data_IF_714101171003
#
_entry.id   IF_714101171003
#
_cell.length_a   1.000
_cell.length_b   1.000
_cell.length_c   1.000
_cell.angle_alpha   90.00
_cell.angle_beta   90.00
_cell.angle_gamma   90.00
#
_symmetry.space_group_name_H-M   'P 1'
#
loop_
_entity.id
_entity.type
_entity.pdbx_description
1 polymer ?
#
# COMPACT_ATOMS: atom_id res chain seq x y z
N UNK A 1 -55.05 14.22 32.82
CA UNK A 1 -53.71 13.60 32.95
C UNK A 1 -53.12 12.40 32.05
N UNK A 2 -53.62 11.70 31.92
CA UNK A 2 -53.44 10.36 31.06
C UNK A 2 -53.25 10.66 29.68
N UNK A 3 -53.47 11.91 28.89
CA UNK A 3 -53.13 12.39 27.11
C UNK A 3 -51.73 12.87 27.60
N UNK A 4 -51.25 13.57 28.34
CA UNK A 4 -49.61 14.36 28.70
C UNK A 4 -49.06 13.30 29.17
N UNK A 5 -49.00 12.46 29.87
CA UNK A 5 -48.45 11.52 30.40
C UNK A 5 -47.72 10.89 28.84
N UNK A 6 -49.24 10.06 28.82
CA UNK A 6 -49.13 9.48 27.00
C UNK A 6 -48.01 9.97 25.75
N UNK A 7 -48.25 11.52 25.81
CA UNK A 7 -47.21 12.42 24.92
C UNK A 7 -46.02 12.12 25.29
N UNK A 8 -45.60 12.33 26.83
CA UNK A 8 -44.51 12.42 27.37
C UNK A 8 -43.59 11.10 27.04
N UNK A 9 -44.21 10.19 27.52
CA UNK A 9 -43.75 8.58 27.20
C UNK A 9 -43.28 8.55 25.85
N UNK A 10 -44.21 8.42 24.50
CA UNK A 10 -43.86 8.46 23.28
C UNK A 10 -42.51 9.61 22.89
N UNK A 11 -42.61 10.62 23.45
CA UNK A 11 -41.38 11.83 23.38
C UNK A 11 -40.04 11.04 23.77
N UNK A 12 -40.06 10.88 24.76
CA UNK A 12 -39.32 9.90 25.29
C UNK A 12 -38.37 8.94 25.04
N UNK A 13 -39.96 8.25 24.56
CA UNK A 13 -39.00 6.73 23.45
C UNK A 13 -38.54 7.16 22.35
N UNK A 14 -39.31 8.14 21.80
CA UNK A 14 -38.48 8.54 20.46
C UNK A 14 -36.99 9.00 20.15
N UNK A 15 -37.01 9.66 21.64
CA UNK A 15 -35.54 10.59 21.81
C UNK A 15 -34.42 9.47 22.10
N UNK A 16 -34.92 8.07 23.30
CA UNK A 16 -33.66 6.96 23.38
C UNK A 16 -33.76 6.16 22.17
N UNK A 17 -34.80 5.76 21.01
CA UNK A 17 -34.62 5.57 19.74
C UNK A 17 -33.63 5.99 18.97
N UNK A 18 -33.70 7.04 18.69
CA UNK A 18 -32.42 8.10 17.90
C UNK A 18 -30.74 8.12 18.87
N UNK A 19 -30.75 8.02 20.13
CA UNK A 19 -29.87 8.09 20.83
C UNK A 19 -29.12 7.11 20.57
N UNK A 20 -30.12 5.81 20.16
CA UNK A 20 -29.41 4.31 20.26
C UNK A 20 -28.98 3.75 19.11
N UNK A 21 -29.89 4.42 17.81
CA UNK A 21 -29.70 4.39 16.92
C UNK A 21 -28.16 5.32 16.47
N UNK A 22 -27.37 6.44 16.79
CA UNK A 22 -26.84 7.02 16.84
C UNK A 22 -25.65 6.65 17.34
N UNK A 23 -25.83 6.07 18.72
CA UNK A 23 -24.28 4.97 18.85
C UNK A 23 -24.38 4.41 18.65
N UNK A 24 -25.19 3.23 18.49
CA UNK A 24 -24.77 2.08 16.72
C UNK A 24 -24.34 2.77 16.28
N UNK A 25 -24.72 3.55 15.12
CA UNK A 25 -23.65 4.65 14.12
C UNK A 25 -22.38 4.46 14.19
N UNK A 26 -22.23 5.42 15.25
CA UNK A 26 -20.83 5.55 15.53
C UNK A 26 -20.09 4.54 15.75
N UNK A 27 -20.63 3.54 16.63
CA UNK A 27 -19.85 2.19 16.93
C UNK A 27 -19.18 1.89 15.69
N UNK A 28 -20.57 1.46 14.65
CA UNK A 28 -19.98 1.13 13.28
C UNK A 28 -19.46 1.63 12.37
N UNK A 29 -19.38 2.62 12.79
CA UNK A 29 -18.33 3.89 12.49
C UNK A 29 -17.01 3.72 12.55
N UNK A 30 -16.70 3.63 13.98
CA UNK A 30 -15.50 3.06 14.52
C UNK A 30 -14.93 1.74 14.20
N UNK A 31 -15.89 0.73 14.21
CA UNK A 31 -15.26 -0.21 13.85
C UNK A 31 -14.92 -0.85 12.56
N UNK A 32 -15.62 0.19 11.46
CA UNK A 32 -15.00 0.19 10.05
C UNK A 32 -13.50 0.95 9.94
N UNK A 33 -13.55 2.10 10.51
CA UNK A 33 -12.14 2.50 10.74
C UNK A 33 -11.63 1.99 11.41
N UNK A 34 -11.20 1.32 12.53
CA UNK A 34 -10.31 0.49 12.85
C UNK A 34 -10.32 -0.63 11.90
N UNK A 35 -11.03 -1.28 10.75
CA UNK A 35 -11.10 -2.22 9.86
C UNK A 35 -9.99 -1.86 8.87
N UNK A 36 -10.13 -0.35 8.29
CA UNK A 36 -9.73 0.46 7.93
C UNK A 36 -8.31 0.33 7.52
N UNK A 37 -7.96 0.79 9.08
CA UNK A 37 -6.55 1.07 9.51
C UNK A 37 -5.65 -0.30 9.37
N UNK A 38 -6.13 -1.35 9.86
CA UNK A 38 -5.78 -2.54 9.81
C UNK A 38 -5.50 -3.13 8.33
N UNK A 39 -6.43 -2.90 7.80
CA UNK A 39 -6.29 -3.04 5.64
C UNK A 39 -5.02 -2.51 5.42
N UNK A 40 -4.97 -0.82 6.21
CA UNK A 40 -3.65 0.03 5.28
C UNK A 40 -2.15 -0.70 5.86
N UNK A 41 -2.22 -1.34 7.17
CA UNK A 41 -1.39 -1.91 7.57
C UNK A 41 -1.04 -2.92 7.17
N UNK A 42 -1.73 -4.16 6.90
CA UNK A 42 -1.36 -5.20 6.11
C UNK A 42 -0.77 -4.99 4.36
N UNK A 43 -1.18 -3.75 3.36
CA UNK A 43 -0.91 -3.64 2.64
C UNK A 43 0.50 -3.06 3.06
N UNK A 44 0.54 -2.02 4.07
CA UNK A 44 1.89 -1.63 4.01
C UNK A 44 3.15 -2.40 4.46
N UNK A 45 2.84 -3.71 5.06
CA UNK A 45 3.87 -4.69 5.80
C UNK A 45 3.65 -5.82 4.61
N UNK A 46 2.61 -5.94 4.01
CA UNK A 46 3.09 -7.40 3.02
C UNK A 46 2.63 -6.92 1.94
N UNK A 47 2.97 -5.93 1.18
CA UNK A 47 2.57 -5.40 -0.17
C UNK A 47 3.95 -4.82 -0.36
N UNK A 48 3.68 -3.42 0.03
CA UNK A 48 4.41 -2.18 -0.22
C UNK A 48 5.55 -2.61 0.12
N UNK A 49 5.91 -3.01 1.74
CA UNK A 49 7.60 -3.05 1.82
C UNK A 49 8.63 -4.22 0.74
N UNK A 50 7.71 -5.52 1.03
CA UNK A 50 7.95 -6.66 0.07
C UNK A 50 8.80 -6.10 -1.44
N UNK A 51 7.73 -5.49 -2.19
CA UNK A 51 7.86 -5.14 -3.40
C UNK A 51 8.62 -3.64 -3.27
N UNK A 52 9.11 -2.88 -1.90
CA UNK A 52 10.31 -1.66 -2.52
C UNK A 52 11.09 -2.92 -2.00
N UNK A 53 11.49 -3.91 -1.53
CA UNK A 53 12.47 -4.57 -1.13
C UNK A 53 13.18 -5.23 -2.45
N UNK A 54 11.96 -5.98 -3.11
CA UNK A 54 12.13 -6.91 -4.74
C UNK A 54 12.83 -5.74 -5.73
N UNK A 55 12.02 -4.69 -5.45
CA UNK A 55 12.56 -3.43 -6.36
C UNK A 55 14.11 -3.11 -6.15
N UNK A 56 14.60 -2.78 -5.03
CA UNK A 56 15.98 -2.26 -4.78
C UNK A 56 16.71 -3.96 -5.14
N UNK A 57 16.58 -4.99 -5.03
CA UNK A 57 17.57 -6.56 -5.69
C UNK A 57 17.46 -5.87 -7.24
N UNK A 58 16.52 -5.70 -7.85
CA UNK A 58 15.98 -5.38 -9.40
C UNK A 58 17.69 -4.21 -9.58
N UNK A 59 17.37 -2.97 -9.24
CA UNK A 59 18.54 -1.99 -8.79
C UNK A 59 19.88 -1.94 -8.46
N UNK A 60 19.89 -3.03 -7.81
CA UNK A 60 21.51 -3.68 -7.29
C UNK A 60 21.91 -4.66 -8.65
N UNK A 61 21.28 -5.32 -8.98
CA UNK A 61 21.28 -5.65 -10.42
C UNK A 61 21.66 -5.27 -11.15
N UNK A 62 21.10 -4.08 -11.81
CA UNK A 62 21.79 -3.09 -13.04
C UNK A 62 22.78 -2.47 -12.66
N UNK A 63 23.00 -2.06 -11.32
CA UNK A 63 24.29 -1.53 -11.38
C UNK A 63 25.50 -2.49 -11.63
N UNK A 64 25.13 -3.68 -11.18
CA UNK A 64 26.46 -4.25 -11.51
C UNK A 64 26.19 -5.34 -13.30
N UNK A 65 25.39 -4.97 -13.72
CA UNK A 65 25.09 -4.94 -15.27
C UNK A 65 25.66 -4.28 -15.88
N UNK A 66 25.79 -2.40 -15.18
CA UNK A 66 26.53 -1.33 -15.69
C UNK A 66 28.02 -1.58 -15.85
N UNK A 67 28.42 -2.44 -14.31
CA UNK A 67 29.88 -2.22 -14.01
C UNK A 67 30.19 -3.53 -14.93
N UNK A 68 29.79 -5.02 -15.44
CA UNK A 68 29.98 -5.34 -16.32
C UNK A 68 30.31 -5.17 -17.96
N UNK A 69 29.70 -4.12 -18.30
CA UNK A 69 29.99 -3.37 -19.86
C UNK A 69 31.02 -2.43 -19.37
N UNK A 70 31.05 -1.78 -18.53
CA UNK A 70 32.64 -1.13 -18.33
C UNK A 70 33.97 -1.87 -18.30
N UNK A 71 33.96 -3.26 -17.47
CA UNK A 71 35.00 -4.18 -17.60
C UNK A 71 34.66 -4.57 -19.47
N UNK A 72 33.97 -5.10 -19.90
CA UNK A 72 33.94 -5.53 -21.03
C UNK A 72 34.72 -4.25 -21.89
N UNK A 73 34.30 -3.04 -21.79
CA UNK A 73 35.21 -1.74 -22.80
C UNK A 73 36.14 -1.73 -22.48
N UNK A 74 36.92 -1.75 -21.06
CA UNK A 74 38.28 -1.73 -20.93
C UNK A 74 38.73 -3.21 -20.99
N UNK A 75 38.32 -4.39 -21.08
CA UNK A 75 38.99 -5.16 -21.86
C UNK A 75 38.96 -5.29 -23.46
N UNK A 76 38.32 -4.99 -24.23
CA UNK A 76 38.19 -4.30 -25.84
C UNK A 76 39.31 -3.58 -26.22
N UNK A 77 39.42 -2.29 -25.29
CA UNK A 77 40.19 -1.29 -25.33
C UNK A 77 42.26 -1.89 -25.01
N UNK A 78 41.94 -2.67 -23.95
CA UNK A 78 43.56 -3.05 -23.59
C UNK A 78 43.55 -4.01 -24.75
N UNK A 79 42.99 -4.98 -25.43
CA UNK A 79 42.95 -5.64 -26.41
C UNK A 79 43.66 -5.23 -27.83
N UNK A 80 42.49 -4.23 -27.73
CA UNK A 80 42.92 -3.20 -29.26
C UNK A 80 44.52 -2.59 -29.10
N UNK A 81 44.59 -2.30 -27.63
CA UNK A 81 46.53 -1.49 -27.29
C UNK A 81 47.24 -3.12 -27.43
N UNK A 82 47.20 -4.12 -27.02
CA UNK A 82 47.83 -5.44 -27.52
C UNK A 82 47.97 -6.14 -28.83
N UNK A 83 47.05 -5.60 -29.70
CA UNK A 83 47.33 -5.80 -30.90
C UNK A 83 47.77 -4.48 -32.08
N UNK A 84 47.71 -3.42 -31.51
CA UNK A 84 48.56 -2.59 -31.66
C UNK A 84 50.20 -2.37 -31.45
N UNK A 85 50.25 -2.97 -30.07
CA UNK A 85 51.67 -2.69 -30.08
C UNK A 85 52.29 -4.56 -30.66
N UNK A 86 51.56 -5.26 -30.88
CA UNK A 86 52.68 -6.39 -31.45
C UNK A 86 52.73 -6.36 -32.46
N UNK A 87 52.36 -5.56 -33.53
CA UNK A 87 52.39 -4.93 -34.93
C UNK A 87 53.67 -3.68 -34.77
N UNK A 88 54.63 -3.84 -33.52
CA UNK A 88 55.53 -2.94 -33.60
C UNK A 88 57.36 -3.77 -33.61
N UNK A 89 58.04 -2.89 -33.80
CA UNK A 89 59.14 -3.60 -33.78
C UNK A 89 59.42 -4.24 -32.59
N UNK A 90 60.08 -5.21 -32.43
CA UNK A 90 60.75 -6.19 -31.24
C UNK A 90 62.23 -5.35 -30.40
N UNK A 91 61.58 -4.02 -30.22
CA UNK A 91 62.78 -3.26 -29.40
C UNK A 91 62.36 -4.02 -27.60
N UNK A 92 63.87 -3.90 -26.97
CA UNK A 92 63.39 -4.24 -25.60
C UNK A 92 62.25 -3.41 -25.01
N UNK A 93 61.93 -2.11 -25.49
CA UNK A 93 61.31 -1.32 -24.79
C UNK A 93 59.44 -1.56 -25.26
N UNK A 94 59.45 -1.91 -26.27
CA UNK A 94 58.05 -2.12 -27.03
C UNK A 94 58.00 -3.89 -26.00
N UNK A 95 58.74 -4.59 -25.94
CA UNK A 95 58.59 -6.32 -25.77
C UNK A 95 58.02 -5.62 -23.88
N UNK A 96 58.76 -4.73 -23.90
CA UNK A 96 58.11 -4.56 -21.89
C UNK A 96 56.86 -4.04 -22.03
N UNK A 97 56.37 -2.77 -22.76
CA UNK A 97 54.68 -2.15 -23.26
C UNK A 97 53.83 -3.51 -23.23
N UNK A 98 54.52 -4.54 -24.14
CA UNK A 98 53.43 -5.45 -24.71
C UNK A 98 53.25 -6.54 -23.70
N UNK A 99 54.11 -6.86 -22.86
CA UNK A 99 54.05 -7.40 -21.74
C UNK A 99 53.16 -6.91 -20.46
N UNK A 100 53.14 -5.92 -20.38
CA UNK A 100 52.17 -4.93 -19.36
C UNK A 100 51.03 -4.90 -19.81
N UNK A 101 51.12 -4.97 -21.07
CA UNK A 101 49.24 -4.52 -22.05
C UNK A 101 48.59 -5.87 -21.32
N UNK A 102 49.43 -6.70 -22.10
CA UNK A 102 49.14 -8.74 -21.76
C UNK A 102 48.68 -8.76 -20.15
N UNK A 103 49.50 -8.52 -19.14
CA UNK A 103 49.05 -8.46 -17.64
C UNK A 103 47.41 -7.67 -17.18
N UNK A 104 47.76 -6.46 -17.63
CA UNK A 104 46.82 -5.80 -17.46
C UNK A 104 45.43 -6.38 -18.06
N UNK A 105 45.45 -6.71 -19.15
CA UNK A 105 44.28 -6.93 -20.00
C UNK A 105 43.74 -9.01 -19.08
N UNK A 106 44.67 -9.23 -18.49
CA UNK A 106 44.17 -10.93 -17.84
C UNK A 106 43.62 -9.95 -16.68
N UNK A 107 44.13 -9.26 -16.11
CA UNK A 107 43.17 -8.99 -14.71
C UNK A 107 42.09 -8.23 -14.83
N UNK A 108 41.56 -7.32 -16.04
CA UNK A 108 40.86 -6.98 -16.37
C UNK A 108 39.75 -7.81 -16.89
N UNK A 109 40.58 -9.50 -17.99
CA UNK A 109 39.58 -10.28 -18.24
C UNK A 109 39.37 -11.00 -16.84
N UNK A 110 39.92 -11.51 -16.20
CA UNK A 110 39.27 -12.24 -14.86
C UNK A 110 38.29 -11.46 -14.10
N UNK A 111 38.49 -9.89 -14.17
CA UNK A 111 37.13 -9.17 -13.12
C UNK A 111 36.41 -9.33 -14.11
N UNK A 112 35.66 -9.32 -15.14
CA UNK A 112 35.02 -9.12 -16.42
C UNK A 112 34.32 -10.42 -16.01
N UNK A 113 34.99 -11.93 -16.36
CA UNK A 113 34.59 -13.10 -16.02
C UNK A 113 33.66 -13.51 -14.63
N UNK A 114 35.15 -13.00 -13.61
CA UNK A 114 34.29 -12.82 -12.35
C UNK A 114 32.79 -12.56 -12.14
N UNK A 115 32.82 -11.07 -13.12
CA UNK A 115 31.36 -10.37 -12.60
C UNK A 115 30.49 -10.52 -13.27
N UNK A 116 30.77 -11.33 -14.75
CA UNK A 116 29.76 -11.77 -15.49
C UNK A 116 29.26 -13.20 -15.47
N UNK A 117 29.94 -14.02 -14.27
CA UNK A 117 29.20 -15.12 -13.99
C UNK A 117 28.09 -14.96 -12.80
N UNK A 118 28.86 -14.07 -12.43
CA UNK A 118 28.07 -13.53 -10.62
C UNK A 118 26.90 -12.94 -11.45
N UNK A 119 26.99 -12.04 -12.54
CA UNK A 119 25.33 -11.55 -12.78
C UNK A 119 24.29 -12.91 -13.37
N UNK A 120 25.29 -13.29 -14.54
CA UNK A 120 24.07 -14.23 -14.72
C UNK A 120 23.31 -14.58 -13.90
N UNK A 121 24.57 -15.95 -12.65
CA UNK A 121 23.72 -16.26 -11.41
C UNK A 121 22.67 -15.62 -10.40
N UNK A 122 22.83 -14.25 -10.80
CA UNK A 122 21.73 -13.56 -9.52
C UNK A 122 20.58 -13.27 -10.74
N UNK A 123 21.22 -12.92 -12.04
CA UNK A 123 19.36 -12.88 -12.79
C UNK A 123 18.62 -13.98 -12.75
N UNK A 124 19.35 -15.15 -12.78
CA UNK A 124 18.18 -16.30 -12.29
C UNK A 124 17.75 -16.40 -11.51
N UNK A 125 18.26 -15.85 -10.16
CA UNK A 125 17.87 -15.91 -8.96
C UNK A 125 16.48 -15.13 -8.84
N UNK A 126 17.00 -13.88 -9.23
CA UNK A 126 15.73 -13.13 -9.36
C UNK A 126 14.54 -13.10 -9.75
N UNK A 127 14.92 -13.74 -10.98
CA UNK A 127 13.61 -14.28 -11.81
C UNK A 127 12.70 -15.21 -11.04
N UNK A 128 13.52 -16.12 -10.24
CA UNK A 128 12.59 -17.08 -9.23
C UNK A 128 12.00 -16.24 -8.27
N UNK A 129 12.54 -14.97 -7.13
CA UNK A 129 12.18 -14.34 -6.31
C UNK A 129 11.23 -13.62 -7.12
N UNK A 130 10.94 -13.56 -7.85
CA UNK A 130 9.66 -12.53 -8.73
C UNK A 130 8.14 -13.68 -8.10
N UNK A 131 8.20 -14.79 -7.80
CA UNK A 131 6.98 -15.16 -7.83
C UNK A 131 7.02 -15.28 -6.03
N UNK A 132 7.66 -15.51 -5.27
CA UNK A 132 7.90 -15.31 -3.93
C UNK A 132 8.09 -14.06 -3.20
N UNK A 133 8.10 -13.00 -4.37
CA UNK A 133 7.46 -11.41 -3.46
C UNK A 133 6.08 -11.10 -4.13
N UNK A 134 5.56 -11.50 -5.20
CA UNK A 134 4.71 -11.08 -6.08
C UNK A 134 3.37 -11.96 -5.39
N UNK A 135 3.37 -13.65 -5.34
CA UNK A 135 2.62 -14.32 -4.81
C UNK A 135 1.90 -14.14 -3.44
N UNK A 136 2.58 -13.59 -2.61
CA UNK A 136 2.05 -13.35 -1.11
C UNK A 136 1.71 -11.98 -0.76
N UNK A 137 1.97 -11.10 -1.76
CA UNK A 137 1.87 -9.59 -1.44
C UNK A 137 0.01 -9.64 -2.10
N UNK A 138 0.19 -10.45 -3.14
CA UNK A 138 -0.84 -10.15 -3.95
C UNK A 138 -1.77 -10.83 -3.19
N UNK A 139 -2.00 -12.01 -2.24
CA UNK A 139 -2.56 -12.70 -1.61
C UNK A 139 -3.27 -12.12 -0.40
N UNK A 140 -2.07 -11.46 0.46
CA UNK A 140 -2.18 -10.83 1.40
C UNK A 140 -3.12 -9.64 1.20
N UNK A 141 -2.77 -8.48 0.07
CA UNK A 141 -3.96 -7.45 -0.32
C UNK A 141 -5.23 -8.00 -0.30
N UNK A 142 -5.87 -9.44 -0.97
CA UNK A 142 -7.08 -9.96 -1.30
C UNK A 142 -7.65 -10.07 0.26
N UNK A 143 -6.74 -10.62 0.79
CA UNK A 143 -6.85 -11.46 1.89
C UNK A 143 -7.89 -10.31 2.74
N UNK A 144 -7.03 -9.02 2.73
CA UNK A 144 -7.11 -7.83 3.81
C UNK A 144 -8.34 -6.88 2.79
N UNK A 145 -8.52 -7.02 1.64
CA UNK A 145 -9.84 -6.45 1.04
C UNK A 145 -11.07 -7.76 1.55
N UNK A 146 -11.30 -8.65 1.62
CA UNK A 146 -11.99 -9.55 1.99
C UNK A 146 -12.62 -9.45 3.00
N UNK A 147 -11.56 -9.38 4.14
CA UNK A 147 -11.78 -9.32 5.57
C UNK A 147 -12.65 -8.19 5.57
N UNK A 148 -12.15 -6.64 4.93
CA UNK A 148 -12.42 -5.53 5.12
C UNK A 148 -13.67 -5.29 5.01
N UNK A 149 -13.88 -5.78 3.44
CA UNK A 149 -15.25 -5.52 2.64
C UNK A 149 -16.39 -6.51 3.82
N UNK A 150 -15.90 -7.71 4.35
CA UNK A 150 -17.07 -8.61 5.22
C UNK A 150 -17.63 -8.12 6.74
N UNK A 151 -16.29 -7.36 7.39
CA UNK A 151 -17.04 -6.84 8.55
C UNK A 151 -17.35 -5.10 8.27
N UNK A 152 -16.72 -4.64 7.17
CA UNK A 152 -17.59 -3.76 6.96
C UNK A 152 -19.23 -3.84 7.18
N UNK A 153 -19.55 -4.66 6.03
CA UNK A 153 -21.22 -4.93 5.80
C UNK A 153 -21.55 -6.07 7.18
N UNK A 154 -21.13 -6.56 7.96
CA UNK A 154 -21.11 -6.82 9.07
C UNK A 154 -21.84 -5.73 9.80
N UNK A 155 -20.79 -4.97 10.18
CA UNK A 155 -21.25 -3.26 10.73
C UNK A 155 -22.14 -2.63 10.15
N UNK A 156 -22.43 -2.84 8.82
CA UNK A 156 -23.77 -1.82 8.68
C UNK A 156 -24.74 -3.04 8.77
N UNK A 157 -24.93 -4.58 8.94
CA UNK A 157 -25.93 -5.37 8.43
C UNK A 157 -26.33 -5.08 10.08
N UNK A 158 -25.70 -4.84 10.91
CA UNK A 158 -25.98 -4.73 12.73
C UNK A 158 -26.06 -3.33 12.80
N UNK A 159 -26.52 -2.39 12.62
CA UNK A 159 -27.50 -1.29 12.95
C UNK A 159 -28.78 -1.60 13.10
N UNK A 160 -29.23 -0.66 13.98
CA UNK A 160 -30.92 -0.84 14.26
C UNK A 160 -31.72 0.01 12.93
N UNK A 161 -31.99 -0.39 11.50
CA UNK A 161 -32.85 -0.02 10.62
C UNK A 161 -34.21 -0.49 10.90
N UNK A 162 -34.99 1.29 10.63
CA UNK A 162 -36.30 0.98 11.42
C UNK A 162 -37.06 -0.16 10.31
N UNK A 163 -38.22 -1.23 11.07
CA UNK A 163 -38.39 -2.48 9.69
C UNK A 163 -39.60 -1.75 9.30
N UNK A 164 -40.12 -0.44 9.24
CA UNK A 164 -40.41 0.30 8.00
C UNK A 164 -39.39 1.60 7.42
N UNK A 165 -38.99 1.18 5.87
CA UNK A 165 -38.67 2.59 5.65
C UNK A 165 -40.20 4.12 5.47
N UNK A 166 -39.39 4.62 6.28
CA UNK A 166 -40.42 5.89 7.03
C UNK A 166 -40.52 6.59 5.78
N UNK A 167 -41.33 7.12 5.12
CA UNK A 167 -40.93 8.15 4.22
C UNK A 167 -40.55 9.74 4.45
N UNK A 168 -40.03 10.59 3.71
CA UNK A 168 -39.47 11.80 4.00
C UNK A 168 -40.78 13.03 4.76
N UNK A 169 -41.62 12.62 4.32
CA UNK A 169 -42.95 13.04 4.31
C UNK A 169 -43.03 12.82 6.34
N UNK A 170 -43.45 11.29 6.55
CA UNK A 170 -43.48 11.11 7.74
C UNK A 170 -42.57 11.47 8.93
N UNK A 171 -41.59 11.28 8.53
CA UNK A 171 -39.97 11.85 9.32
C UNK A 171 -40.46 13.67 9.19
N UNK A 172 -40.36 14.54 8.56
CA UNK A 172 -40.71 15.49 8.84
C UNK A 172 -41.69 16.10 9.50
N UNK A 173 -42.98 15.22 9.43
CA UNK A 173 -44.16 15.69 10.72
C UNK A 173 -43.52 15.21 11.83
N UNK A 174 -43.13 14.11 11.78
CA UNK A 174 -42.67 13.61 13.05
C UNK A 174 -41.53 14.64 13.97
N UNK A 175 -40.44 14.96 13.32
CA UNK A 175 -39.88 15.93 13.44
C UNK A 175 -40.68 17.28 13.77
N UNK A 176 -41.59 18.00 12.84
CA UNK A 176 -42.23 19.01 13.31
C UNK A 176 -43.33 19.18 14.50
N UNK A 177 -43.71 17.60 14.40
CA UNK A 177 -44.85 17.57 15.85
C UNK A 177 -43.43 17.84 17.24
N UNK A 178 -42.43 16.83 16.96
CA UNK A 178 -41.68 17.11 18.36
C UNK A 178 -41.16 18.02 18.03
N UNK A 179 -40.88 19.12 17.60
CA UNK A 179 -40.21 20.37 17.94
C UNK A 179 -41.06 21.48 17.99
N UNK A 180 -42.38 21.18 17.75
CA UNK A 180 -43.77 22.23 18.54
C UNK A 180 -43.81 21.37 19.99
N UNK A 181 -43.65 19.83 20.50
CA UNK A 181 -43.73 19.71 21.54
C UNK A 181 -42.70 19.94 22.38
N UNK A 182 -41.48 20.12 22.25
CA UNK A 182 -40.34 21.25 22.41
C UNK A 182 -40.93 22.64 22.97
N UNK A 183 -40.88 23.31 21.95
CA UNK A 183 -41.47 24.81 22.14
C UNK A 183 -42.57 24.92 23.06
N UNK A 184 -43.62 24.02 23.33
CA UNK A 184 -44.71 24.05 24.12
C UNK A 184 -44.13 24.02 25.49
N UNK A 185 -42.91 23.04 25.88
CA UNK A 185 -42.51 23.13 26.99
C UNK A 185 -41.20 24.47 27.04
N UNK A 186 -40.63 24.63 25.94
CA UNK A 186 -39.82 26.45 26.39
C UNK A 186 -40.88 26.84 27.57
N UNK A 187 -40.40 27.54 27.84
CA UNK A 187 -40.99 28.50 29.26
C UNK A 187 -41.39 30.21 28.90
N UNK A 188 -40.56 30.10 27.49
CA UNK A 188 -40.57 31.53 27.03
C UNK A 188 -42.23 31.87 26.10
N UNK A 189 -42.88 31.59 26.98
CA UNK A 189 -44.14 31.56 26.81
C UNK A 189 -45.10 32.97 26.55
N UNK A 190 -45.43 33.83 25.48
CA UNK A 190 -46.01 34.94 25.37
C UNK A 190 -45.28 36.32 26.30
N UNK A 191 -44.61 37.20 26.47
CA UNK A 191 -45.44 38.82 26.09
C UNK A 191 -45.01 39.38 24.86
N UNK A 192 -46.23 39.48 24.37
CA UNK A 192 -46.51 40.26 22.96
C UNK A 192 -48.00 40.90 22.95
N UNK A 193 -48.25 41.85 23.46
CA UNK A 193 -48.87 42.88 23.84
C UNK A 193 -49.14 43.93 24.73
#
# INVERSE_FOLDING_TARGET
>A
MKLASHLNESLANSSDGHKQLSHSFDAACKKISEKANDLSRINSKCAIEPMKRFRKEFSNLQQEYIKRNQLLKKCQETKAEIDKLSKKDRTGSNYVKLEQAKKNYQIQQNAFLTCNTRLLRESKQLYDLRAEYFNPSLMAILEGQIDFCGESLRAYKELPLPNKPMSDIDFNSDATVSLNAIKKLAITGGKGV
#
